data_IF_134348851274
#
_entry.id   IF_134348851274
#
_cell.length_a   1.000
_cell.length_b   1.000
_cell.length_c   1.000
_cell.angle_alpha   90.00
_cell.angle_beta   90.00
_cell.angle_gamma   90.00
#
_symmetry.space_group_name_H-M   'P 1'
#
loop_
_entity.id
_entity.type
_entity.pdbx_description
1 polymer ?
#
# COMPACT_ATOMS: atom_id res chain seq x y z
N UNK A 1 35.72 6.60 19.46
CA UNK A 1 36.43 5.48 19.57
C UNK A 1 36.53 5.80 18.19
N UNK A 2 37.51 4.42 17.07
CA UNK A 2 37.85 4.03 15.84
C UNK A 2 37.52 3.19 15.57
N UNK A 3 36.27 3.30 14.58
CA UNK A 3 35.71 1.73 14.43
C UNK A 3 36.68 0.89 13.79
N UNK A 4 36.61 -0.32 14.34
CA UNK A 4 37.70 -1.93 13.48
C UNK A 4 37.50 -1.11 11.40
N UNK A 5 38.27 -1.62 11.25
CA UNK A 5 38.01 -1.61 9.52
C UNK A 5 38.12 -2.91 8.92
N UNK A 6 37.64 -2.67 7.80
CA UNK A 6 38.08 -4.63 6.89
C UNK A 6 39.48 -5.04 6.91
N UNK A 7 40.28 -3.72 6.71
CA UNK A 7 41.75 -3.71 7.15
C UNK A 7 42.68 -4.46 7.79
N UNK A 8 42.12 -3.90 9.64
CA UNK A 8 42.50 -4.45 10.45
C UNK A 8 41.94 -5.87 10.75
N UNK A 9 40.56 -6.42 10.41
CA UNK A 9 40.18 -7.79 10.21
C UNK A 9 41.47 -8.81 9.36
N UNK A 10 41.85 -8.18 7.99
CA UNK A 10 42.60 -8.81 7.36
C UNK A 10 43.93 -8.87 7.62
N UNK A 11 44.26 -8.07 8.08
CA UNK A 11 45.68 -7.83 9.50
C UNK A 11 45.56 -8.99 10.66
N UNK A 12 44.55 -8.90 11.32
CA UNK A 12 44.09 -10.07 12.68
C UNK A 12 44.11 -11.02 12.10
N UNK A 13 43.56 -11.21 11.23
CA UNK A 13 43.50 -12.56 10.85
C UNK A 13 44.63 -13.46 10.02
N UNK A 14 45.29 -12.87 9.37
CA UNK A 14 46.48 -12.99 8.41
C UNK A 14 46.20 -13.10 7.18
N UNK A 15 45.34 -12.49 6.47
CA UNK A 15 44.72 -12.82 5.38
C UNK A 15 44.71 -11.92 4.51
N UNK A 16 44.56 -11.94 3.11
CA UNK A 16 44.05 -10.62 2.15
C UNK A 16 42.86 -10.57 2.46
N UNK A 17 42.43 -8.75 1.89
CA UNK A 17 41.01 -8.56 1.92
C UNK A 17 40.13 -9.28 0.83
N UNK A 18 40.44 -9.68 0.15
CA UNK A 18 40.00 -10.32 -0.89
C UNK A 18 39.21 -12.15 0.37
N UNK A 19 39.77 -12.51 0.86
CA UNK A 19 39.89 -13.72 1.84
C UNK A 19 38.46 -13.25 2.52
N UNK A 20 38.91 -12.24 3.43
CA UNK A 20 38.03 -11.78 4.33
C UNK A 20 36.57 -10.88 3.65
N UNK A 21 36.33 -10.52 2.67
CA UNK A 21 35.37 -10.36 1.49
C UNK A 21 34.34 -11.63 0.91
N UNK A 22 35.05 -13.03 0.77
CA UNK A 22 34.87 -14.33 0.90
C UNK A 22 34.07 -14.67 2.01
N UNK A 23 35.09 -14.73 3.43
CA UNK A 23 34.12 -14.95 4.43
C UNK A 23 33.01 -14.89 4.85
N UNK A 24 32.97 -13.29 4.33
CA UNK A 24 31.48 -12.86 4.70
C UNK A 24 30.27 -13.00 3.67
N UNK A 25 31.05 -13.14 2.65
CA UNK A 25 29.63 -12.88 1.43
C UNK A 25 29.87 -14.43 0.54
N UNK A 26 30.83 -15.37 0.86
CA UNK A 26 30.96 -16.66 0.25
C UNK A 26 31.27 -17.38 1.30
N UNK A 27 31.27 -17.53 2.32
CA UNK A 27 31.20 -18.70 3.65
C UNK A 27 32.09 -20.04 2.84
N UNK A 28 31.37 -20.97 2.18
CA UNK A 28 31.26 -22.29 1.56
C UNK A 28 32.31 -22.20 0.60
N UNK A 29 32.89 -20.93 0.07
CA UNK A 29 33.60 -20.98 -0.88
C UNK A 29 35.70 -20.69 -0.17
N UNK A 30 35.43 -20.92 1.50
CA UNK A 30 36.50 -21.00 2.21
C UNK A 30 36.59 -21.76 3.22
N UNK A 31 38.24 -22.58 2.83
CA UNK A 31 38.40 -23.50 4.08
C UNK A 31 37.78 -22.87 5.05
N UNK A 32 37.45 -23.64 6.44
CA UNK A 32 36.96 -24.15 7.49
C UNK A 32 37.67 -22.86 8.72
N UNK A 33 39.24 -24.02 8.85
CA UNK A 33 39.71 -22.81 9.36
C UNK A 33 40.04 -21.77 9.31
N UNK A 34 40.29 -20.81 7.72
CA UNK A 34 40.56 -19.94 7.76
C UNK A 34 39.13 -19.00 7.58
N UNK A 35 38.02 -19.83 7.53
CA UNK A 35 37.00 -19.02 7.81
C UNK A 35 36.67 -18.53 9.38
N UNK A 36 36.85 -19.92 10.29
CA UNK A 36 36.90 -19.66 12.16
C UNK A 36 37.75 -18.55 12.46
N UNK A 37 38.97 -18.50 11.49
CA UNK A 37 40.11 -17.57 12.02
C UNK A 37 39.48 -16.04 11.78
N UNK A 38 39.21 -16.05 10.71
CA UNK A 38 38.34 -14.47 10.96
C UNK A 38 37.38 -14.02 11.34
N UNK A 39 36.48 -14.97 11.41
CA UNK A 39 35.54 -15.02 12.37
C UNK A 39 35.66 -14.72 13.78
N UNK A 40 36.73 -14.95 14.36
CA UNK A 40 36.71 -15.01 15.89
C UNK A 40 37.59 -13.41 15.83
N UNK A 41 37.98 -12.89 14.57
CA UNK A 41 38.99 -11.61 14.75
C UNK A 41 37.71 -10.51 14.60
N UNK A 42 36.77 -10.63 13.43
CA UNK A 42 35.90 -9.82 13.90
C UNK A 42 34.87 -9.54 15.04
N UNK A 43 34.88 -10.98 15.45
CA UNK A 43 34.40 -10.62 16.55
C UNK A 43 35.10 -10.04 18.21
N UNK A 44 36.11 -10.00 17.85
CA UNK A 44 36.95 -9.62 18.88
C UNK A 44 37.51 -7.90 19.22
N UNK A 45 37.40 -8.00 17.66
CA UNK A 45 37.52 -6.60 16.92
C UNK A 45 36.07 -5.55 17.13
N UNK A 46 35.22 -6.80 17.00
CA UNK A 46 33.45 -5.31 17.08
C UNK A 46 33.35 -5.25 15.76
N UNK A 47 33.99 -5.61 14.78
CA UNK A 47 34.12 -5.01 13.03
C UNK A 47 32.33 -5.90 12.65
N UNK A 48 32.13 -4.33 12.07
CA UNK A 48 30.50 -4.74 11.69
C UNK A 48 30.92 -4.19 10.51
N UNK A 49 30.59 -5.47 9.21
CA UNK A 49 30.89 -4.83 7.38
C UNK A 49 29.91 -3.93 7.65
N UNK A 50 30.66 -2.61 6.76
CA UNK A 50 29.85 -1.36 6.38
C UNK A 50 28.95 -1.83 5.11
N UNK A 51 27.98 -1.48 5.56
CA UNK A 51 26.80 -1.92 4.17
C UNK A 51 27.05 -0.94 2.73
N UNK A 52 27.02 0.59 2.98
CA UNK A 52 27.67 1.37 2.11
C UNK A 52 28.73 0.92 0.98
N UNK A 53 30.13 0.27 1.51
CA UNK A 53 30.99 -0.31 1.10
C UNK A 53 30.61 -1.66 0.28
N UNK A 54 30.35 -2.32 1.07
CA UNK A 54 29.30 -3.65 0.46
C UNK A 54 28.85 -3.42 -0.87
N UNK A 55 27.66 -2.58 -0.65
CA UNK A 55 26.62 -1.88 -1.99
C UNK A 55 27.63 -1.39 -2.97
N UNK A 56 28.45 -1.07 -2.57
CA UNK A 56 29.28 -0.02 -3.92
C UNK A 56 30.02 -1.81 -4.31
N UNK A 57 30.89 -2.06 -3.92
CA UNK A 57 31.60 -3.38 -4.03
C UNK A 57 30.50 -4.57 -5.00
N UNK A 58 28.98 -4.69 -5.18
CA UNK A 58 28.26 -5.28 -5.34
C UNK A 58 27.14 -5.29 -6.25
N UNK A 59 27.04 -3.61 -6.39
CA UNK A 59 26.11 -2.68 -7.35
C UNK A 59 24.64 -2.66 -6.57
N UNK A 60 24.55 -3.29 -5.05
CA UNK A 60 23.41 -3.39 -4.83
C UNK A 60 23.31 -2.71 -3.31
N UNK A 61 22.58 -1.75 -3.17
CA UNK A 61 22.59 -1.47 -2.02
C UNK A 61 21.81 -1.70 -0.84
N UNK A 62 20.89 -2.95 -1.19
CA UNK A 62 20.10 -3.49 -0.28
C UNK A 62 18.99 -2.95 0.21
N UNK A 63 18.68 -1.86 -0.30
CA UNK A 63 17.77 -1.16 -0.21
C UNK A 63 16.45 -0.74 -0.58
N UNK A 64 15.32 -1.02 -0.50
CA UNK A 64 14.36 -0.83 -1.31
C UNK A 64 14.16 0.96 -0.88
N UNK A 65 12.95 1.59 -1.97
CA UNK A 65 12.17 2.46 -2.03
C UNK A 65 10.53 2.02 -1.86
N UNK A 66 10.03 2.86 -0.67
CA UNK A 66 8.68 2.58 -0.54
C UNK A 66 7.93 4.00 -0.84
N UNK A 67 7.42 4.70 -1.79
CA UNK A 67 6.59 5.76 -2.14
C UNK A 67 5.43 5.51 -1.51
N UNK A 68 5.07 6.47 -0.41
CA UNK A 68 3.82 6.93 0.44
C UNK A 68 3.30 8.36 -0.29
N UNK A 69 1.96 8.41 0.13
CA UNK A 69 0.98 9.61 -0.04
C UNK A 69 1.46 10.42 1.74
N UNK A 70 0.37 9.65 2.28
CA UNK A 70 0.43 9.84 3.61
C UNK A 70 0.60 8.50 4.91
N UNK A 71 1.47 8.87 5.42
CA UNK A 71 1.85 8.02 6.30
C UNK A 71 0.77 8.09 7.49
N UNK A 72 -0.43 8.68 7.79
CA UNK A 72 -1.04 8.80 8.76
C UNK A 72 -2.32 8.05 8.64
N UNK A 73 -2.54 7.43 6.97
CA UNK A 73 -3.41 6.69 6.59
C UNK A 73 -3.31 5.28 7.28
N UNK A 74 -4.10 4.61 7.95
CA UNK A 74 -4.49 3.39 8.48
C UNK A 74 -3.76 2.16 7.51
N UNK A 75 -4.45 2.22 6.09
CA UNK A 75 -4.31 1.13 5.73
C UNK A 75 -2.84 1.28 5.34
N UNK A 76 -1.92 2.11 4.98
CA UNK A 76 -0.84 2.39 4.62
C UNK A 76 0.29 2.12 5.74
N UNK A 77 -0.30 2.46 6.97
CA UNK A 77 0.48 1.81 8.17
C UNK A 77 0.22 0.30 8.25
N UNK A 78 -0.45 0.00 8.18
CA UNK A 78 -0.78 -2.25 8.18
C UNK A 78 0.08 -2.65 6.84
N UNK A 79 0.28 -2.09 5.76
CA UNK A 79 0.79 -2.23 4.77
C UNK A 79 1.76 -2.09 4.68
N UNK A 80 2.62 -0.99 5.42
CA UNK A 80 3.87 -1.07 5.83
C UNK A 80 4.45 -2.17 6.65
N UNK A 81 3.91 -2.58 7.14
CA UNK A 81 3.38 -3.64 8.17
C UNK A 81 4.40 -4.53 7.58
N UNK A 82 3.22 -5.38 6.56
CA UNK A 82 3.60 -6.47 5.64
C UNK A 82 4.59 -6.76 4.83
N UNK A 83 5.02 -4.82 4.03
CA UNK A 83 6.06 -4.79 3.55
C UNK A 83 8.05 -5.48 4.41
N UNK A 84 7.47 -4.71 5.57
CA UNK A 84 8.83 -4.25 6.21
C UNK A 84 8.86 -5.81 7.13
N UNK A 85 8.15 -6.66 7.22
CA UNK A 85 8.16 -8.42 7.59
C UNK A 85 9.15 -8.94 6.33
N UNK A 86 8.34 -8.86 5.32
CA UNK A 86 9.29 -8.94 4.25
C UNK A 86 10.51 -8.73 3.67
N UNK A 87 10.44 -7.88 3.93
CA UNK A 87 12.04 -7.08 3.62
C UNK A 87 13.20 -7.38 4.50
N UNK A 88 12.54 -7.73 5.78
CA UNK A 88 13.64 -8.03 7.05
C UNK A 88 13.72 -9.55 6.64
N UNK A 89 12.74 -10.53 6.34
CA UNK A 89 13.36 -11.95 5.10
C UNK A 89 14.13 -12.28 4.96
N UNK A 90 14.20 -10.96 3.91
CA UNK A 90 15.25 -10.88 2.61
C UNK A 90 16.32 -10.08 2.44
N UNK A 91 16.29 -9.56 3.99
CA UNK A 91 17.65 -8.21 4.49
C UNK A 91 17.81 -7.32 3.86
N UNK A 92 16.33 -6.79 3.30
CA UNK A 92 16.56 -5.61 2.78
C UNK A 92 15.97 -4.35 3.39
N UNK A 93 16.90 -3.20 3.88
CA UNK A 93 16.52 -2.26 4.59
C UNK A 93 15.53 -1.43 3.00
N UNK A 94 14.30 -0.69 4.36
CA UNK A 94 13.39 0.28 3.60
C UNK A 94 13.41 1.35 3.66
N UNK A 95 14.03 2.30 2.58
CA UNK A 95 13.55 4.24 2.47
C UNK A 95 12.69 4.48 2.64
N UNK A 96 11.57 5.48 2.61
CA UNK A 96 10.37 5.78 2.54
C UNK A 96 10.43 7.12 2.01
N UNK A 97 9.57 7.25 0.52
CA UNK A 97 9.92 8.35 0.18
C UNK A 97 8.24 8.90 0.21
N UNK A 98 8.13 10.18 0.16
CA UNK A 98 6.31 11.18 0.70
C UNK A 98 6.47 11.90 -0.85
N UNK A 99 5.75 11.63 -1.15
CA UNK A 99 5.00 12.19 -2.46
C UNK A 99 3.58 13.15 -1.75
N UNK A 100 4.01 14.29 -1.76
CA UNK A 100 2.61 15.19 -1.20
C UNK A 100 1.65 15.59 -2.44
N UNK A 101 0.73 15.74 -2.31
CA UNK A 101 -0.43 16.41 -3.31
C UNK A 101 0.24 17.70 -4.11
N UNK A 102 1.25 18.82 -3.12
CA UNK A 102 1.64 19.91 -3.10
C UNK A 102 3.32 20.05 -4.27
N UNK A 103 3.39 18.60 -4.09
CA UNK A 103 4.96 18.77 -5.01
C UNK A 103 5.30 17.49 -6.09
N UNK A 104 5.96 18.39 -7.07
CA UNK A 104 6.22 17.80 -8.16
C UNK A 104 6.45 15.94 -8.18
N UNK A 105 5.74 15.30 -8.23
CA UNK A 105 5.87 13.87 -8.31
C UNK A 105 7.08 13.48 -8.95
N UNK A 106 7.41 13.77 -10.07
CA UNK A 106 8.60 13.74 -11.02
C UNK A 106 9.60 14.50 -10.40
N UNK A 107 9.60 15.53 -9.54
CA UNK A 107 11.04 15.61 -8.36
C UNK A 107 11.43 14.50 -7.87
N UNK A 108 10.66 14.02 -7.20
CA UNK A 108 10.40 12.70 -5.91
C UNK A 108 10.99 11.65 -6.57
N UNK A 109 9.92 11.51 -8.04
CA UNK A 109 10.92 9.80 -8.62
C UNK A 109 12.40 10.55 -9.15
N UNK A 110 13.34 11.34 -9.58
CA UNK A 110 14.35 11.37 -9.47
C UNK A 110 15.00 11.60 -8.58
N UNK A 111 14.75 11.87 -7.67
CA UNK A 111 15.55 11.85 -6.14
C UNK A 111 15.62 10.21 -5.62
N UNK A 112 14.77 9.66 -6.26
CA UNK A 112 14.57 8.21 -5.82
C UNK A 112 15.48 7.18 -6.64
N UNK A 113 16.09 7.65 -8.03
CA UNK A 113 16.90 7.75 -8.89
C UNK A 113 18.06 7.63 -8.27
N UNK A 114 17.99 9.52 -7.88
CA UNK A 114 19.49 9.24 -7.20
C UNK A 114 20.34 8.38 -6.37
N UNK A 115 19.36 7.94 -5.34
CA UNK A 115 19.53 6.97 -3.93
C UNK A 115 19.66 5.91 -4.29
N UNK A 116 19.91 5.90 -5.60
CA UNK A 116 20.18 3.95 -6.28
C UNK A 116 19.63 2.62 -5.59
N UNK A 117 18.02 3.31 -4.86
CA UNK A 117 17.40 1.70 -5.03
C UNK A 117 17.25 0.88 -5.15
N UNK A 118 17.43 -0.54 -5.00
CA UNK A 118 17.56 -1.69 -5.86
C UNK A 118 16.43 -1.74 -6.32
N UNK A 119 14.77 -1.26 -5.82
CA UNK A 119 13.61 -1.61 -6.31
C UNK A 119 12.70 -0.46 -5.82
N UNK A 120 11.38 -0.41 -6.22
CA UNK A 120 10.49 0.55 -5.57
C UNK A 120 9.18 -0.18 -5.60
N UNK A 121 8.89 -0.09 -4.25
CA UNK A 121 7.00 0.07 -4.07
C UNK A 121 6.64 1.08 -3.95
N UNK A 122 5.33 1.49 -4.64
CA UNK A 122 4.72 2.34 -4.41
C UNK A 122 3.14 2.35 -3.63
N UNK A 123 2.73 3.20 -2.77
CA UNK A 123 2.22 2.81 -2.00
C UNK A 123 0.87 3.95 -2.32
N UNK A 124 -0.06 3.75 -3.13
CA UNK A 124 -0.65 5.03 -3.35
C UNK A 124 -1.90 4.40 -4.42
N UNK A 125 -3.21 4.39 -3.57
CA UNK A 125 -4.68 4.07 -4.17
C UNK A 125 -5.13 5.58 -4.95
N UNK A 126 -4.52 6.58 -4.65
CA UNK A 126 -5.00 7.74 -5.55
C UNK A 126 -4.13 8.15 -6.40
N UNK A 127 -3.61 7.26 -7.42
CA UNK A 127 -3.40 7.42 -8.69
C UNK A 127 -4.49 7.93 -10.16
N UNK A 128 -4.46 8.07 -11.20
CA UNK A 128 -4.85 8.22 -12.04
C UNK A 128 -4.06 7.11 -13.12
N UNK A 129 -4.78 6.28 -14.42
CA UNK A 129 -4.09 5.66 -15.20
C UNK A 129 -2.97 7.06 -15.39
N UNK A 130 -3.11 8.13 -15.99
CA UNK A 130 -2.11 8.81 -16.44
C UNK A 130 -1.13 8.75 -15.75
N UNK A 131 -1.13 8.91 -14.25
CA UNK A 131 -0.06 9.11 -13.67
C UNK A 131 0.92 7.65 -13.18
N UNK A 132 0.32 7.00 -12.90
CA UNK A 132 0.55 5.19 -13.22
C UNK A 132 1.54 4.96 -14.65
N UNK A 133 1.14 6.10 -15.71
CA UNK A 133 1.96 5.86 -17.07
C UNK A 133 3.32 6.08 -16.64
N UNK A 134 3.26 7.72 -15.95
CA UNK A 134 4.43 8.95 -16.39
C UNK A 134 5.26 7.89 -15.12
N UNK A 135 5.03 7.17 -13.96
CA UNK A 135 5.89 6.47 -12.96
C UNK A 135 6.49 5.29 -14.05
N UNK A 136 5.91 4.53 -14.81
CA UNK A 136 6.09 2.98 -15.40
C UNK A 136 7.08 3.74 -16.03
N UNK A 137 7.18 4.37 -16.76
CA UNK A 137 8.17 5.16 -17.74
C UNK A 137 9.13 5.55 -17.48
N UNK A 138 9.71 6.70 -16.09
CA UNK A 138 10.36 6.73 -15.71
C UNK A 138 11.27 5.64 -15.02
N UNK A 139 10.47 4.35 -13.83
CA UNK A 139 11.33 3.41 -13.56
C UNK A 139 11.86 2.81 -14.56
N UNK A 140 11.29 2.05 -15.88
CA UNK A 140 11.09 1.70 -16.68
C UNK A 140 12.78 2.03 -17.55
N UNK A 141 12.73 3.27 -17.51
CA UNK A 141 13.60 3.93 -18.74
C UNK A 141 15.15 3.94 -17.51
N UNK A 142 15.40 3.72 -16.42
CA UNK A 142 15.96 3.98 -15.37
C UNK A 142 16.42 2.66 -14.72
N UNK A 143 15.60 1.21 -15.37
CA UNK A 143 16.08 -0.09 -15.25
C UNK A 143 15.94 -0.32 -13.60
N UNK A 144 15.05 0.29 -13.14
CA UNK A 144 14.69 0.49 -11.99
C UNK A 144 13.59 -0.72 -11.55
N UNK A 145 13.49 -1.78 -11.31
CA UNK A 145 12.29 -2.50 -10.62
C UNK A 145 11.33 -2.10 -9.72
N UNK A 146 10.03 -2.22 -9.91
CA UNK A 146 8.45 -1.31 -9.45
C UNK A 146 7.64 -2.50 -9.30
N UNK A 147 6.90 -2.27 -8.09
CA UNK A 147 5.61 -3.17 -7.81
C UNK A 147 4.87 -1.49 -7.62
N UNK A 148 3.13 -1.57 -8.33
CA UNK A 148 2.36 -0.81 -7.44
C UNK A 148 1.88 -2.04 -6.05
N UNK A 149 1.63 -1.42 -4.88
CA UNK A 149 0.57 -1.85 -3.70
C UNK A 149 -0.32 -0.98 -3.36
N UNK A 150 -1.55 -2.22 -4.16
CA UNK A 150 -3.27 -1.41 -3.66
C UNK A 150 -3.25 -0.14 -4.85
N UNK A 151 -3.13 -0.21 -6.00
CA UNK A 151 -3.06 0.10 -7.52
C UNK A 151 -3.53 -0.60 -8.13
N UNK A 152 -4.77 0.01 -9.21
CA UNK A 152 -4.89 -0.63 -10.76
C UNK A 152 -4.88 0.40 -11.28
N UNK A 153 -4.20 -0.74 -12.52
CA UNK A 153 -3.95 -0.09 -14.17
C UNK A 153 -4.60 -0.99 -14.80
N UNK A 154 -5.09 -0.23 -16.26
CA UNK A 154 -5.41 -0.95 -17.62
C UNK A 154 -3.90 -1.58 -18.11
N UNK A 155 -3.15 -1.27 -17.90
CA UNK A 155 -2.09 -1.57 -18.09
C UNK A 155 -1.69 -3.04 -18.21
N UNK A 156 -1.70 -3.83 -19.11
CA UNK A 156 -1.11 -5.21 -18.49
C UNK A 156 0.39 -5.38 -17.84
N UNK A 157 1.13 -4.63 -18.47
CA UNK A 157 2.91 -4.99 -18.58
C UNK A 157 3.11 -3.90 -16.76
N UNK A 158 1.68 -3.22 -16.07
CA UNK A 158 2.22 -2.65 -14.92
C UNK A 158 2.22 -3.76 -13.68
N UNK A 159 2.97 -4.32 -13.13
CA UNK A 159 3.09 -4.77 -11.88
C UNK A 159 2.46 -4.03 -10.42
N UNK A 160 1.18 -5.05 -10.26
CA UNK A 160 0.77 -4.73 -9.57
C UNK A 160 0.44 -5.82 -8.67
N UNK A 161 -0.26 -5.33 -7.18
CA UNK A 161 -1.29 -5.93 -6.06
C UNK A 161 -2.27 -5.37 -5.56
N UNK A 162 -3.29 -5.83 -5.98
CA UNK A 162 -4.57 -5.55 -5.21
C UNK A 162 -5.63 -6.55 -5.00
N UNK A 163 -6.84 -5.84 -4.89
CA UNK A 163 -7.81 -6.51 -4.77
C UNK A 163 -9.14 -5.76 -6.46
N UNK A 164 -9.83 -6.98 -6.84
CA UNK A 164 -11.02 -6.69 -7.65
C UNK A 164 -11.91 -5.48 -6.83
N UNK A 165 -11.56 -4.48 -7.03
CA UNK A 165 -12.15 -2.96 -6.74
C UNK A 165 -13.34 -3.26 -7.44
N UNK A 166 -13.85 -3.08 -8.34
CA UNK A 166 -15.39 -3.52 -9.17
C UNK A 166 -16.23 -4.68 -8.73
N UNK A 167 -15.78 -5.45 -8.41
CA UNK A 167 -16.40 -6.68 -7.94
C UNK A 167 -16.55 -6.53 -6.39
N UNK A 168 -15.92 -5.63 -5.78
CA UNK A 168 -15.64 -4.98 -4.03
C UNK A 168 -17.25 -4.31 -4.26
N UNK A 169 -17.22 -3.25 -5.19
CA UNK A 169 -18.06 -2.38 -5.24
C UNK A 169 -19.74 -2.53 -5.63
N UNK A 170 -19.77 -3.84 -6.57
CA UNK A 170 -20.77 -4.59 -6.87
C UNK A 170 -21.42 -5.61 -5.57
N UNK A 171 -20.88 -6.03 -5.19
CA UNK A 171 -21.17 -7.09 -3.60
C UNK A 171 -21.45 -6.03 -3.03
N UNK A 172 -21.06 -5.02 -2.11
CA UNK A 172 -21.69 -3.83 -1.30
C UNK A 172 -22.32 -3.56 -1.69
N UNK A 173 -22.74 -3.23 -2.65
CA UNK A 173 -23.95 -2.36 -3.52
C UNK A 173 -24.91 -3.18 -3.56
N UNK A 174 -24.93 -4.36 -3.70
CA UNK A 174 -25.80 -5.63 -3.82
C UNK A 174 -26.72 -5.95 -2.36
N UNK A 175 -25.45 -5.69 -1.18
CA UNK A 175 -25.93 -6.17 0.11
C UNK A 175 -26.69 -5.30 0.71
N UNK A 176 -26.87 -3.96 0.59
CA UNK A 176 -27.66 -3.12 0.73
C UNK A 176 -29.06 -2.75 -0.08
N UNK A 177 -29.12 -3.57 -1.51
CA UNK A 177 -30.53 -3.61 -2.60
C UNK A 177 -30.85 -4.57 -1.81
N UNK A 178 -30.23 -5.63 -1.39
CA UNK A 178 -30.80 -6.84 -0.73
C UNK A 178 -31.82 -6.84 0.46
N UNK A 179 -30.99 -5.62 1.18
CA UNK A 179 -31.73 -4.99 2.64
C UNK A 179 -33.52 -4.24 2.60
N UNK A 180 -33.39 -4.17 1.12
CA UNK A 180 -34.41 -3.53 0.75
C UNK A 180 -33.98 -1.93 0.64
N UNK A 181 -33.52 -1.02 0.63
CA UNK A 181 -32.86 0.23 0.37
C UNK A 181 -32.78 0.93 -1.10
N UNK A 182 -33.46 1.82 -0.92
CA UNK A 182 -34.26 2.65 -2.41
C UNK A 182 -32.92 3.53 -3.07
N UNK A 183 -32.70 4.77 -2.07
CA UNK A 183 -31.97 5.71 -1.92
C UNK A 183 -30.76 5.78 -1.94
N UNK A 184 -29.60 4.45 -2.28
CA UNK A 184 -28.54 4.42 -1.95
C UNK A 184 -27.73 5.57 -2.51
N UNK A 185 -26.65 6.13 -1.64
CA UNK A 185 -25.71 7.18 -2.76
C UNK A 185 -24.27 6.20 -2.27
N UNK A 186 -23.29 6.79 -3.20
CA UNK A 186 -21.78 6.14 -3.02
C UNK A 186 -21.35 7.95 -2.64
N UNK A 187 -20.32 7.61 -1.79
CA UNK A 187 -19.77 8.64 -1.22
C UNK A 187 -18.50 8.75 -1.71
N UNK A 188 -17.51 9.31 -2.77
CA UNK A 188 -16.60 9.19 -3.16
C UNK A 188 -15.80 10.74 -3.17
N UNK A 189 -14.82 10.31 -3.76
CA UNK A 189 -14.03 11.75 -3.77
C UNK A 189 -14.29 12.53 -5.02
N UNK A 190 -13.82 14.14 -4.93
CA UNK A 190 -13.64 14.96 -6.18
C UNK A 190 -13.13 15.05 -7.13
N UNK A 191 -11.91 14.03 -6.82
CA UNK A 191 -10.52 13.48 -7.40
C UNK A 191 -10.55 12.08 -8.14
N UNK A 192 -10.53 12.20 -8.74
CA UNK A 192 -10.80 10.64 -9.83
C UNK A 192 -9.22 9.77 -9.96
N UNK A 193 -9.77 8.57 -8.86
CA UNK A 193 -8.45 7.62 -8.79
C UNK A 193 -8.94 6.54 -9.26
N UNK A 194 -7.73 5.69 -10.20
CA UNK A 194 -8.15 4.57 -11.12
C UNK A 194 -9.20 3.42 -9.77
N UNK A 195 -8.52 3.27 -8.15
CA UNK A 195 -9.24 2.39 -7.30
C UNK A 195 -10.67 2.81 -7.34
N UNK A 196 -10.93 4.13 -7.12
CA UNK A 196 -12.30 4.45 -6.55
C UNK A 196 -13.17 4.56 -8.45
N UNK A 197 -12.47 4.81 -8.87
CA UNK A 197 -13.40 4.92 -10.49
C UNK A 197 -14.08 2.92 -10.90
N UNK A 198 -12.96 1.68 -10.27
CA UNK A 198 -13.47 0.55 -10.16
C UNK A 198 -14.56 0.12 -9.28
N UNK A 199 -14.54 0.82 -8.02
CA UNK A 199 -15.76 1.00 -6.74
C UNK A 199 -17.17 1.44 -7.50
N UNK A 200 -16.89 2.54 -8.31
CA UNK A 200 -18.48 3.25 -9.32
C UNK A 200 -18.44 2.43 -9.87
N UNK A 201 -17.95 1.85 -10.55
CA UNK A 201 -18.02 0.76 -11.50
C UNK A 201 -19.02 -0.32 -10.80
N UNK A 202 -18.48 -0.61 -10.17
CA UNK A 202 -19.09 -1.87 -9.41
C UNK A 202 -20.93 -1.62 -9.05
N UNK A 203 -20.45 -0.23 -8.24
CA UNK A 203 -21.60 0.03 -7.69
C UNK A 203 -22.83 0.68 -8.73
N UNK A 204 -21.91 0.88 -9.93
CA UNK A 204 -23.16 1.57 -10.60
C UNK A 204 -23.36 0.34 -11.48
N UNK A 205 -23.25 -0.73 -11.72
CA UNK A 205 -23.69 -2.03 -12.21
C UNK A 205 -24.33 -2.67 -11.54
N UNK A 206 -24.65 -2.89 -10.25
CA UNK A 206 -25.16 -3.48 -9.14
C UNK A 206 -26.73 -2.38 -9.40
N UNK A 207 -26.73 -1.09 -9.20
CA UNK A 207 -27.43 -0.56 -9.13
C UNK A 207 -28.71 -0.23 -10.23
N UNK A 208 -27.86 -0.42 -11.74
CA UNK A 208 -28.33 -0.38 -13.05
C UNK A 208 -29.52 -2.20 -12.89
N UNK A 209 -28.56 -3.03 -12.32
CA UNK A 209 -29.21 -4.22 -12.94
C UNK A 209 -30.48 -4.62 -11.63
N UNK A 210 -30.69 -3.63 -10.39
CA UNK A 210 -31.71 -3.24 -9.61
C UNK A 210 -32.40 -2.63 -10.22
N UNK A 211 -32.62 -2.20 -11.34
CA UNK A 211 -33.46 -0.87 -11.94
C UNK A 211 -33.60 0.51 -11.42
N UNK A 212 -32.42 0.32 -10.41
CA UNK A 212 -32.08 1.75 -9.72
C UNK A 212 -31.28 2.79 -10.33
N UNK A 213 -31.52 4.46 -10.19
CA UNK A 213 -30.00 5.44 -10.92
C UNK A 213 -29.28 5.87 -9.74
N UNK A 214 -27.66 5.04 -10.29
CA UNK A 214 -26.80 5.39 -9.52
C UNK A 214 -26.60 6.63 -8.88
N UNK A 215 -26.37 7.20 -7.76
CA UNK A 215 -26.20 8.59 -6.97
C UNK A 215 -24.59 8.79 -6.69
N UNK A 216 -24.01 9.35 -7.05
CA UNK A 216 -22.93 9.29 -6.69
C UNK A 216 -22.43 11.28 -5.98
N UNK A 217 -22.21 11.27 -4.41
CA UNK A 217 -22.32 12.01 -3.91
C UNK A 217 -20.22 12.58 -3.88
N UNK A 218 -19.74 13.63 -4.54
CA UNK A 218 -18.22 13.30 -4.20
C UNK A 218 -18.00 14.46 -3.43
N UNK A 219 -17.11 14.00 -2.69
CA UNK A 219 -16.33 14.70 -1.30
C UNK A 219 -14.85 14.89 -1.79
N UNK A 220 -14.27 15.68 -0.49
CA UNK A 220 -12.78 16.10 -0.31
C UNK A 220 -11.87 15.10 0.31
N UNK A 221 -12.77 14.44 0.70
CA UNK A 221 -11.90 12.59 1.23
C UNK A 221 -11.46 13.41 3.00
N UNK A 222 -11.55 14.91 3.02
CA UNK A 222 -10.75 15.22 3.84
C UNK A 222 -11.86 15.74 5.08
N UNK A 223 -11.65 15.01 6.50
CA UNK A 223 -12.83 14.85 7.38
C UNK A 223 -13.24 16.21 8.20
N UNK A 224 -12.59 17.01 8.00
CA UNK A 224 -12.92 19.14 8.57
C UNK A 224 -14.05 19.08 7.48
N UNK A 225 -13.75 19.07 5.92
CA UNK A 225 -13.91 19.37 4.56
C UNK A 225 -15.26 18.75 4.56
N UNK A 226 -15.60 17.52 5.34
CA UNK A 226 -16.66 16.38 4.55
C UNK A 226 -17.69 16.69 5.77
N UNK A 227 -17.12 17.07 6.76
CA UNK A 227 -18.62 17.59 7.81
C UNK A 227 -19.41 18.65 7.10
N UNK A 228 -19.14 19.43 6.59
CA UNK A 228 -19.56 20.74 6.13
C UNK A 228 -20.41 20.27 4.93
N UNK A 229 -19.86 19.38 4.11
CA UNK A 229 -20.58 18.56 2.51
C UNK A 229 -21.37 17.95 2.91
N UNK A 230 -21.48 17.34 3.98
CA UNK A 230 -22.46 16.38 4.58
C UNK A 230 -23.94 16.75 5.15
N UNK A 231 -23.46 17.92 5.77
CA UNK A 231 -24.56 18.92 6.73
C UNK A 231 -25.49 19.37 5.93
N UNK A 232 -24.75 20.23 4.78
CA UNK A 232 -25.19 20.07 3.95
C UNK A 232 -26.50 19.04 2.81
N UNK A 233 -25.84 17.86 2.62
CA UNK A 233 -25.78 17.21 1.99
C UNK A 233 -27.82 16.55 2.57
N UNK A 234 -27.56 16.11 3.86
CA UNK A 234 -28.94 15.49 4.66
C UNK A 234 -30.34 16.92 4.74
N UNK A 235 -29.75 18.40 4.20
CA UNK A 235 -30.99 19.07 3.98
C UNK A 235 -31.56 19.17 2.88
N UNK A 236 -30.83 18.71 2.04
CA UNK A 236 -31.80 18.19 0.43
C UNK A 236 -32.21 16.70 -0.33
N UNK A 237 -31.43 16.13 0.33
CA UNK A 237 -31.31 14.71 0.06
C UNK A 237 -32.08 13.68 0.89
N UNK A 238 -33.19 13.23 0.32
CA UNK A 238 -33.41 11.73 0.27
C UNK A 238 -32.02 10.38 0.66
N UNK A 239 -32.03 10.02 1.52
CA UNK A 239 -31.03 8.94 1.77
C UNK A 239 -31.27 7.80 2.29
N UNK A 240 -31.30 6.90 2.41
CA UNK A 240 -31.48 5.36 3.48
C UNK A 240 -30.32 4.56 2.99
N UNK A 241 -29.68 4.57 2.20
CA UNK A 241 -28.10 4.04 2.13
C UNK A 241 -27.40 4.57 1.52
N UNK A 242 -25.95 4.40 1.92
CA UNK A 242 -24.73 4.90 2.19
C UNK A 242 -23.49 4.23 1.95
N UNK A 243 -22.55 4.17 0.98
CA UNK A 243 -21.64 3.64 0.59
C UNK A 243 -20.29 4.41 1.15
N UNK A 244 -19.66 4.56 1.66
CA UNK A 244 -18.26 5.40 1.98
C UNK A 244 -17.11 4.53 0.78
N UNK A 245 -16.16 4.99 0.04
CA UNK A 245 -15.18 4.60 -0.89
C UNK A 245 -14.29 4.64 0.32
N UNK A 246 -13.77 5.17 1.54
CA UNK A 246 -13.63 4.54 2.54
C UNK A 246 -13.81 4.77 3.57
N UNK A 247 -13.66 3.77 4.88
CA UNK A 247 -14.29 3.75 5.91
C UNK A 247 -14.46 5.36 6.76
N UNK A 248 -13.49 6.31 6.43
CA UNK A 248 -13.38 7.41 7.19
C UNK A 248 -14.49 8.55 6.54
N UNK A 249 -14.49 7.84 5.69
CA UNK A 249 -15.75 9.07 4.71
C UNK A 249 -17.28 8.27 5.23
N UNK A 250 -17.06 7.18 5.07
CA UNK A 250 -18.66 6.48 5.84
C UNK A 250 -19.26 6.90 6.83
N UNK A 251 -18.10 6.92 7.89
CA UNK A 251 -18.01 7.30 9.64
C UNK A 251 -17.98 8.28 9.65
N UNK A 252 -17.78 9.53 8.83
CA UNK A 252 -17.83 10.75 8.97
C UNK A 252 -19.00 11.34 8.21
N UNK A 253 -19.57 10.54 7.53
CA UNK A 253 -21.00 10.75 6.90
C UNK A 253 -22.10 10.39 8.34
N UNK A 254 -21.73 9.24 8.97
CA UNK A 254 -22.93 8.17 9.73
C UNK A 254 -22.81 9.37 10.97
N UNK A 255 -21.89 10.04 11.46
CA UNK A 255 -21.64 11.06 12.63
C UNK A 255 -22.74 12.30 12.48
N UNK A 256 -22.10 12.63 11.22
CA UNK A 256 -23.03 13.59 10.78
C UNK A 256 -24.66 13.34 10.72
N UNK A 257 -24.85 12.08 10.13
CA UNK A 257 -26.61 11.71 9.71
C UNK A 257 -27.19 11.49 10.80
N UNK A 258 -26.08 10.93 12.18
CA UNK A 258 -26.93 11.28 13.98
C UNK A 258 -27.17 12.51 14.20
N UNK A 259 -25.98 13.19 13.82
CA UNK A 259 -26.56 14.83 14.44
C UNK A 259 -27.30 15.38 14.35
N UNK A 260 -27.93 14.64 12.61
CA UNK A 260 -29.39 15.05 11.98
C UNK A 260 -30.66 14.57 12.67
N UNK A 261 -30.24 13.38 13.48
CA UNK A 261 -31.05 12.87 14.43
C UNK A 261 -31.80 11.24 13.42
N UNK A 262 -30.89 10.77 12.37
CA UNK A 262 -30.89 9.64 11.81
C UNK A 262 -30.21 8.46 12.66
N UNK A 263 -31.46 7.53 12.99
CA UNK A 263 -30.66 6.46 13.52
C UNK A 263 -30.40 5.31 12.20
N UNK A 264 -29.14 4.89 12.87
CA UNK A 264 -28.48 3.67 12.13
C UNK A 264 -28.17 2.27 12.95
N UNK A 265 -28.74 1.46 12.16
CA UNK A 265 -29.13 1.41 10.34
C UNK A 265 -30.38 1.40 10.11
N UNK A 266 -31.36 1.70 10.98
CA UNK A 266 -32.88 1.79 10.86
C UNK A 266 -33.36 2.66 9.92
N UNK A 267 -33.03 3.94 9.92
CA UNK A 267 -33.20 4.83 9.13
C UNK A 267 -32.05 5.26 7.72
N UNK A 268 -30.99 4.66 8.11
CA UNK A 268 -30.09 4.90 7.16
C UNK A 268 -29.18 3.62 7.36
N UNK A 269 -28.80 3.14 6.37
CA UNK A 269 -27.74 2.02 5.90
C UNK A 269 -26.78 2.45 5.36
N UNK A 270 -25.16 2.19 6.70
CA UNK A 270 -24.07 2.60 6.19
C UNK A 270 -22.75 1.48 6.21
N UNK A 271 -22.43 1.22 4.21
CA UNK A 271 -21.03 0.73 4.42
C UNK A 271 -19.86 1.24 3.78
N UNK A 272 -18.58 0.74 3.91
CA UNK A 272 -17.26 1.53 3.93
C UNK A 272 -16.60 0.18 3.15
N UNK A 273 -15.42 1.04 2.83
CA UNK A 273 -14.31 0.24 2.38
C UNK A 273 -12.77 -0.01 3.21
N UNK A 274 -12.42 -0.68 3.41
CA UNK A 274 -10.89 -1.28 3.68
C UNK A 274 -10.69 -1.55 5.25
N UNK A 275 -12.35 -1.44 5.73
CA UNK A 275 -12.14 -2.39 7.17
C UNK A 275 -11.72 -1.83 8.16
N UNK A 276 -10.69 -0.75 8.17
CA UNK A 276 -9.62 0.07 9.25
C UNK A 276 -10.35 -0.24 10.67
N UNK A 277 -9.56 0.43 11.74
CA UNK A 277 -9.49 0.68 12.73
C UNK A 277 -11.15 1.51 13.17
N UNK A 278 -11.14 2.34 11.91
CA UNK A 278 -12.77 2.82 11.86
C UNK A 278 -13.76 2.77 11.98
N UNK A 279 -13.71 1.06 11.13
CA UNK A 279 -15.09 0.33 11.14
C UNK A 279 -15.51 -0.01 12.31
N UNK A 280 -14.11 -0.42 13.60
CA UNK A 280 -14.48 -1.05 14.78
C UNK A 280 -14.20 -0.07 15.87
N UNK A 281 -14.27 1.17 15.53
CA UNK A 281 -14.02 2.11 16.78
C UNK A 281 -15.40 3.24 16.42
N UNK A 282 -16.32 3.15 14.93
CA UNK A 282 -17.83 3.80 15.26
C UNK A 282 -18.71 3.22 15.75
N UNK A 283 -19.77 4.25 16.24
CA UNK A 283 -20.92 3.90 16.96
C UNK A 283 -22.14 3.81 15.88
N UNK A 284 -22.78 2.85 15.29
CA UNK A 284 -22.80 1.32 15.51
C UNK A 284 -21.25 0.91 14.67
N UNK A 285 -21.26 0.21 14.98
CA UNK A 285 -19.68 -0.23 14.39
C UNK A 285 -20.22 -0.58 12.45
N UNK A 286 -19.35 -0.09 12.13
CA UNK A 286 -19.10 -0.47 10.29
C UNK A 286 -18.93 -1.53 9.70
N UNK A 287 -20.34 -1.73 9.27
CA UNK A 287 -20.15 -2.83 7.99
C UNK A 287 -18.66 -2.40 7.12
N UNK A 288 -18.08 -3.13 6.71
CA UNK A 288 -17.11 -2.79 5.66
C UNK A 288 -16.40 -4.05 4.79
N UNK A 289 -16.11 -3.33 3.37
CA UNK A 289 -14.87 -4.42 2.57
C UNK A 289 -13.95 -4.56 3.23
N UNK A 290 -14.01 -5.76 3.65
CA UNK A 290 -12.29 -6.28 4.30
C UNK A 290 -11.11 -5.64 2.94
N UNK A 291 -10.04 -5.53 2.93
CA UNK A 291 -9.10 -5.24 1.77
C UNK A 291 -7.77 -5.64 2.62
N UNK A 292 -7.28 -6.45 2.36
CA UNK A 292 -6.08 -7.40 3.04
C UNK A 292 -5.12 -7.10 2.91
N UNK A 293 -4.90 -5.48 3.66
CA UNK A 293 -3.45 -4.33 3.46
C UNK A 293 -2.43 -4.76 3.67
N UNK A 294 -2.37 -5.79 4.52
CA UNK A 294 -1.25 -6.27 5.19
C UNK A 294 -0.42 -7.08 3.86
N UNK A 295 -1.57 -8.22 3.74
CA UNK A 295 -1.16 -9.01 2.36
C UNK A 295 -0.54 -8.60 1.08
N UNK A 296 -1.13 -7.03 1.09
CA UNK A 296 -0.88 -6.86 -0.01
C UNK A 296 0.40 -6.06 -0.10
N UNK A 297 0.59 -5.47 0.98
CA UNK A 297 2.16 -5.24 0.94
C UNK A 297 3.24 -6.42 1.24
N UNK A 298 2.71 -7.54 1.63
CA UNK A 298 3.79 -8.85 1.90
C UNK A 298 3.47 -9.06 0.63
N UNK A 299 3.03 -9.24 -0.13
CA UNK A 299 2.76 -10.44 -1.86
C UNK A 299 3.62 -9.14 -2.14
N UNK A 300 3.19 -7.53 -2.49
CA UNK A 300 4.40 -6.71 -3.41
C UNK A 300 5.88 -7.05 -3.12
N UNK A 301 6.06 -7.00 -1.24
CA UNK A 301 7.25 -7.38 -1.77
C UNK A 301 8.17 -7.93 -1.87
N UNK A 302 7.25 -9.68 -2.05
CA UNK A 302 7.59 -10.59 -2.50
C UNK A 302 7.78 -11.12 -4.23
N UNK A 303 6.96 -9.94 -4.70
CA UNK A 303 7.00 -10.15 -5.65
C UNK A 303 8.28 -9.19 -6.57
N UNK A 304 8.45 -7.77 -5.84
CA UNK A 304 9.31 -6.86 -5.96
C UNK A 304 10.66 -7.37 -5.68
N UNK A 305 10.74 -8.68 -4.68
CA UNK A 305 12.25 -9.46 -4.45
C UNK A 305 12.46 -10.43 -5.67
N UNK A 306 11.35 -10.35 -6.35
CA UNK A 306 11.33 -11.33 -7.67
C UNK A 306 12.06 -10.82 -8.20
N UNK A 307 11.33 -9.68 -9.21
CA UNK A 307 12.03 -8.97 -10.34
C UNK A 307 13.00 -8.28 -10.10
N UNK A 308 14.01 -7.77 -8.53
CA UNK A 308 14.58 -7.15 -8.57
C UNK A 308 16.01 -8.48 -8.58
N UNK A 309 15.65 -9.62 -8.48
CA UNK A 309 16.46 -10.77 -8.85
C UNK A 309 16.59 -11.83 -10.35
N UNK A 310 15.98 -10.83 -10.94
CA UNK A 310 15.48 -11.61 -12.84
C UNK A 310 15.13 -12.60 -12.85
N UNK A 311 14.00 -13.32 -11.28
CA UNK A 311 13.57 -14.07 -11.69
C UNK A 311 12.00 -14.22 -12.55
N UNK A 312 11.62 -15.59 -13.12
CA UNK A 312 11.07 -15.56 -14.04
C UNK A 312 9.48 -15.53 -12.72
N UNK A 313 8.80 -14.37 -13.61
CA UNK A 313 7.36 -14.65 -12.90
C UNK A 313 5.93 -14.39 -13.25
N UNK A 314 5.54 -15.71 -13.53
CA UNK A 314 3.98 -16.13 -14.06
C UNK A 314 3.23 -15.07 -14.19
N UNK A 315 3.09 -14.41 -12.81
CA UNK A 315 1.99 -13.42 -12.86
C UNK A 315 2.03 -12.18 -12.59
N UNK A 316 2.24 -10.77 -12.69
CA UNK A 316 2.44 -9.67 -12.51
C UNK A 316 1.74 -8.72 -12.06
N UNK A 317 0.17 -9.14 -12.36
CA UNK A 317 -1.20 -8.84 -11.42
C UNK A 317 -1.49 -9.62 -10.48
N UNK A 318 -1.35 -9.50 -9.48
CA UNK A 318 -2.09 -10.16 -8.25
C UNK A 318 -2.86 -9.83 -7.85
N UNK A 319 -4.22 -10.46 -7.92
CA UNK A 319 -5.41 -10.07 -7.36
C UNK A 319 -5.48 -10.81 -6.12
N UNK A 320 -5.89 -10.45 -4.48
CA UNK A 320 -6.31 -10.72 -3.68
C UNK A 320 -7.49 -10.67 -2.69
N UNK A 321 -7.93 -12.22 -2.62
CA UNK A 321 -9.22 -11.91 -2.03
C UNK A 321 -9.96 -10.81 -1.36
N UNK A 322 -11.37 -10.62 -1.32
CA UNK A 322 -11.71 -9.56 0.04
C UNK A 322 -13.09 -10.14 0.36
N UNK A 323 -13.25 -9.74 1.41
CA UNK A 323 -14.90 -9.91 1.90
C UNK A 323 -15.53 -8.76 2.58
N UNK A 324 -16.91 -8.79 2.71
CA UNK A 324 -17.55 -8.26 3.23
C UNK A 324 -18.00 -8.76 4.74
N UNK A 325 -17.47 -7.77 5.99
CA UNK A 325 -17.37 -7.99 7.05
C UNK A 325 -18.94 -6.90 7.96
N UNK A 326 -19.81 -7.77 7.72
CA UNK A 326 -21.22 -7.38 8.37
C UNK A 326 -21.00 -6.69 9.52
N UNK A 327 -21.38 -5.64 10.33
CA UNK A 327 -21.75 -5.26 11.27
C UNK A 327 -23.04 -4.18 12.04
N UNK A 328 -23.23 -3.77 12.77
CA UNK A 328 -24.28 -3.34 13.20
C UNK A 328 -24.81 -1.52 12.65
N UNK A 329 -24.44 -1.32 11.72
CA UNK A 329 -24.09 -0.38 10.31
C UNK A 329 -25.17 -0.30 9.29
N UNK A 330 -25.76 -1.51 9.43
CA UNK A 330 -26.26 -2.35 8.15
C UNK A 330 -27.69 -3.17 8.75
N UNK A 331 -28.69 -3.64 8.29
CA UNK A 331 -29.24 -4.55 8.88
C UNK A 331 -28.51 -6.20 8.69
#
# INVERSE_FOLDING_TARGET
MINATIYDVARGAGVSLATVSRVLNNPEKVKDETRQRVLKVIKELGYRPNVIARGLASRKTTTVGVVISDITRASVAEMLGGISDIAQNYHYSIKLFSVREDMDVIDTLHNIVAEQVDGVLYLNDELSEMRVNEIKKMFTGNSIPFVFANVVSDDPDVPTVSIDYEKAGYEITKLLIEDHRENIYLLSTARRYSVNDKKEEGYTRAMKEAGMEPKIFRTSGDTLINRQHFSTFFSDKRVDAAIGVRDSIAVSFMNIARDNGRDVPKDLAIAGFQNTKYSLLSRPNLTSIDIPVYDIGAVSMRLLTKLMNSKEVDNIRIILPHYIVKRDSTN
#
